data_IF_428790861864
#
_entry.id   IF_428790861864
#
_cell.length_a   1.000
_cell.length_b   1.000
_cell.length_c   1.000
_cell.angle_alpha   90.00
_cell.angle_beta   90.00
_cell.angle_gamma   90.00
#
_symmetry.space_group_name_H-M   'P 1'
#
loop_
_entity.id
_entity.type
_entity.pdbx_description
1 polymer ?
#
# COMPACT_ATOMS: atom_id res chain seq x y z
N UNK A 1 53.93 49.43 -16.11
CA UNK A 1 53.27 49.91 -15.61
C UNK A 1 51.46 48.88 -16.18
N UNK A 2 51.99 47.44 -15.81
CA UNK A 2 50.51 46.57 -16.33
C UNK A 2 50.11 45.19 -15.81
N UNK A 3 50.78 44.87 -14.67
CA UNK A 3 50.47 43.65 -13.90
C UNK A 3 49.55 43.98 -12.89
N UNK A 4 49.91 44.62 -11.99
CA UNK A 4 49.28 44.84 -10.79
C UNK A 4 47.56 45.29 -10.83
N UNK A 5 47.00 46.27 -12.44
CA UNK A 5 46.03 46.41 -12.56
C UNK A 5 45.50 45.26 -12.91
N UNK A 6 46.00 44.61 -13.84
CA UNK A 6 45.57 43.10 -14.68
C UNK A 6 45.24 42.85 -13.43
N UNK A 7 46.03 41.99 -12.32
CA UNK A 7 45.55 40.70 -11.45
C UNK A 7 43.99 41.90 -10.54
N UNK A 8 44.48 43.07 -10.18
CA UNK A 8 43.24 43.64 -9.45
C UNK A 8 41.83 43.51 -10.54
N UNK A 9 41.95 43.86 -11.49
CA UNK A 9 40.57 43.53 -12.72
C UNK A 9 40.19 42.29 -12.64
N UNK A 10 41.24 41.09 -12.30
CA UNK A 10 40.58 39.36 -12.90
C UNK A 10 40.34 39.53 -10.97
N UNK A 11 40.95 40.02 -10.36
CA UNK A 11 39.96 39.84 -8.92
C UNK A 11 38.82 40.06 -8.40
N UNK A 12 38.62 41.41 -9.25
CA UNK A 12 37.01 42.31 -9.05
C UNK A 12 36.20 41.63 -9.89
N UNK A 13 36.51 40.94 -11.04
CA UNK A 13 35.73 40.14 -11.79
C UNK A 13 35.50 39.15 -11.47
N UNK A 14 35.86 38.16 -10.87
CA UNK A 14 35.47 37.26 -10.07
C UNK A 14 34.76 37.48 -9.11
N UNK A 15 34.89 38.36 -7.93
CA UNK A 15 34.30 39.09 -6.81
C UNK A 15 32.60 39.43 -7.25
N UNK A 16 32.17 39.69 -8.38
CA UNK A 16 30.80 40.10 -8.93
C UNK A 16 30.21 38.81 -9.79
N UNK A 17 30.53 37.79 -10.13
CA UNK A 17 30.63 36.38 -10.75
C UNK A 17 29.57 35.47 -9.43
N UNK A 18 30.59 35.19 -8.27
CA UNK A 18 30.14 34.58 -7.19
C UNK A 18 28.20 34.55 -6.82
N UNK A 19 28.28 36.21 -6.62
CA UNK A 19 27.29 36.38 -5.30
C UNK A 19 25.56 35.77 -6.25
N UNK A 20 25.94 35.60 -7.31
CA UNK A 20 24.30 35.19 -7.95
C UNK A 20 23.86 34.07 -7.84
N UNK A 21 24.80 33.34 -7.76
CA UNK A 21 24.52 31.40 -7.79
C UNK A 21 23.58 30.74 -6.78
N UNK A 22 24.07 31.65 -5.21
CA UNK A 22 23.82 31.31 -4.22
C UNK A 22 22.83 31.93 -3.57
N UNK A 23 22.33 33.47 -4.09
CA UNK A 23 21.01 33.87 -4.14
C UNK A 23 19.93 33.08 -4.86
N UNK A 24 20.39 32.53 -5.99
CA UNK A 24 19.46 32.28 -6.91
C UNK A 24 18.81 31.05 -6.15
N UNK A 25 19.90 30.00 -5.59
CA UNK A 25 19.46 28.43 -5.05
C UNK A 25 18.95 28.55 -3.79
N UNK A 26 19.09 29.79 -2.95
CA UNK A 26 18.38 30.11 -1.84
C UNK A 26 17.22 30.93 -2.00
N UNK A 27 16.65 31.07 -3.29
CA UNK A 27 15.18 31.20 -3.46
C UNK A 27 14.30 30.21 -4.21
N UNK A 28 15.25 29.45 -5.05
CA UNK A 28 14.66 28.35 -5.36
C UNK A 28 14.09 27.32 -4.53
N UNK A 29 15.08 27.09 -2.98
CA UNK A 29 14.36 26.30 -2.41
C UNK A 29 12.65 26.70 -1.81
N UNK A 30 13.26 28.09 -1.19
CA UNK A 30 12.27 28.58 -0.58
C UNK A 30 10.61 28.68 -1.49
N UNK A 31 10.79 29.33 -2.76
CA UNK A 31 9.89 29.13 -3.44
C UNK A 31 9.34 27.74 -4.10
N UNK A 32 9.59 26.80 -4.42
CA UNK A 32 9.59 25.42 -4.20
C UNK A 32 8.90 24.96 -2.99
N UNK A 33 8.92 25.21 -1.90
CA UNK A 33 8.14 24.67 -0.83
C UNK A 33 7.32 25.53 -0.47
N UNK A 34 7.31 27.08 -1.35
CA UNK A 34 5.69 27.34 -1.08
C UNK A 34 4.89 27.03 -1.73
N UNK A 35 5.53 26.89 -2.82
CA UNK A 35 4.38 26.48 -4.16
C UNK A 35 4.04 25.14 -4.66
N UNK A 36 4.86 24.15 -3.71
CA UNK A 36 4.42 22.42 -4.08
C UNK A 36 2.56 22.54 -3.37
N UNK A 37 2.68 22.64 -1.99
CA UNK A 37 1.67 22.83 -1.31
C UNK A 37 0.57 23.34 -2.16
N UNK A 38 0.48 24.40 -2.82
CA UNK A 38 -0.67 24.97 -4.01
C UNK A 38 -0.89 23.90 -5.11
N UNK A 39 0.09 23.54 -5.82
CA UNK A 39 0.31 22.79 -7.05
C UNK A 39 -0.79 21.31 -6.57
N UNK A 40 -0.46 20.99 -5.32
CA UNK A 40 -1.03 18.97 -4.71
C UNK A 40 -2.21 20.21 -4.53
N UNK A 41 -2.84 20.93 -3.69
CA UNK A 41 -3.89 21.37 -3.69
C UNK A 41 -4.79 21.68 -4.88
N UNK A 42 -4.17 21.70 -6.09
CA UNK A 42 -5.15 22.00 -7.45
C UNK A 42 -5.05 20.84 -8.42
N UNK A 43 -3.78 19.96 -8.18
CA UNK A 43 -4.02 18.81 -8.82
C UNK A 43 -5.19 17.92 -8.07
N UNK A 44 -5.25 17.66 -6.97
CA UNK A 44 -6.47 16.95 -5.80
C UNK A 44 -7.80 17.39 -6.75
N UNK A 45 -7.56 18.71 -6.41
CA UNK A 45 -8.83 19.46 -6.59
C UNK A 45 -9.52 19.32 -7.93
N UNK A 46 -8.65 19.03 -9.06
CA UNK A 46 -8.32 18.99 -10.36
C UNK A 46 -8.70 20.46 -11.11
N UNK A 47 -8.36 21.52 -10.17
CA UNK A 47 -8.19 23.02 -10.97
C UNK A 47 -6.72 23.31 -11.51
N UNK A 48 -6.89 22.82 -12.87
CA UNK A 48 -5.41 22.53 -13.59
C UNK A 48 -5.26 23.78 -14.17
N UNK A 49 -6.41 24.64 -13.84
CA UNK A 49 -6.19 26.27 -14.61
C UNK A 49 -5.14 27.30 -13.87
N UNK A 50 -5.41 26.74 -12.80
CA UNK A 50 -4.38 27.32 -11.17
C UNK A 50 -3.12 26.69 -11.09
N UNK A 51 -2.33 25.51 -11.82
CA UNK A 51 -1.45 24.80 -11.57
C UNK A 51 -0.40 25.61 -12.72
N UNK A 52 -0.96 26.10 -13.98
CA UNK A 52 -0.21 26.80 -14.80
C UNK A 52 0.33 27.99 -14.28
N UNK A 53 -0.16 29.29 -13.53
CA UNK A 53 0.71 30.16 -13.48
C UNK A 53 1.69 29.57 -12.69
N UNK A 54 1.69 28.96 -11.36
CA UNK A 54 1.97 28.25 -10.29
C UNK A 54 3.67 27.62 -11.16
N UNK A 55 3.79 26.94 -12.04
CA UNK A 55 4.70 26.34 -12.69
C UNK A 55 5.63 27.55 -13.41
N UNK A 56 5.01 28.75 -14.07
CA UNK A 56 5.94 29.73 -14.40
C UNK A 56 6.49 30.51 -13.77
N UNK A 57 5.99 30.48 -12.11
CA UNK A 57 6.77 31.60 -11.20
C UNK A 57 7.74 30.35 -10.88
N UNK A 58 7.79 28.90 -10.68
CA UNK A 58 8.54 28.08 -10.29
C UNK A 58 9.83 27.90 -11.36
N UNK A 59 9.16 28.13 -12.60
CA UNK A 59 10.30 28.02 -14.11
C UNK A 59 11.09 29.36 -13.88
N UNK A 60 10.26 30.73 -13.27
CA UNK A 60 11.47 31.96 -13.01
C UNK A 60 12.38 32.09 -12.10
N UNK A 61 12.26 31.28 -11.30
CA UNK A 61 12.61 30.86 -9.91
C UNK A 61 14.22 29.64 -10.05
N UNK A 62 13.66 28.93 -10.53
CA UNK A 62 14.70 27.87 -10.57
C UNK A 62 14.46 26.86 -11.80
N UNK A 63 14.37 27.80 -12.69
CA UNK A 63 14.99 27.32 -14.25
C UNK A 63 13.78 25.90 -14.78
N UNK A 64 14.43 25.42 -15.92
CA UNK A 64 13.70 24.28 -15.83
C UNK A 64 14.06 22.95 -15.73
N UNK A 65 12.60 22.52 -14.67
CA UNK A 65 13.45 21.47 -14.12
C UNK A 65 12.20 20.20 -14.33
N UNK A 66 12.49 18.84 -13.88
CA UNK A 66 12.27 17.95 -14.02
C UNK A 66 11.01 17.50 -13.80
N UNK A 67 10.58 18.14 -12.63
CA UNK A 67 9.02 17.89 -12.09
C UNK A 67 8.07 19.37 -12.71
N UNK A 68 8.34 20.39 -12.96
CA UNK A 68 7.63 21.12 -13.53
C UNK A 68 7.39 20.84 -15.11
N UNK A 69 8.49 20.37 -15.77
CA UNK A 69 7.98 20.50 -16.95
C UNK A 69 7.23 18.97 -17.41
N UNK A 70 7.53 17.92 -16.13
CA UNK A 70 6.58 17.21 -16.78
C UNK A 70 5.17 17.26 -16.14
N UNK A 71 4.78 18.03 -15.08
CA UNK A 71 3.37 18.49 -15.03
C UNK A 71 2.94 19.74 -16.32
N UNK A 72 3.81 20.10 -16.46
CA UNK A 72 3.33 21.23 -17.56
C UNK A 72 3.05 20.47 -18.98
N UNK A 73 3.77 19.26 -19.54
CA UNK A 73 3.49 17.75 -20.46
C UNK A 73 2.30 17.60 -20.28
N UNK A 74 1.72 17.09 -18.85
CA UNK A 74 0.56 16.19 -18.44
C UNK A 74 -0.81 17.23 -18.82
N UNK A 75 -0.16 18.78 -18.06
CA UNK A 75 -2.01 19.36 -18.31
C UNK A 75 -1.99 20.21 -19.83
N UNK A 76 -1.44 19.87 -20.99
CA UNK A 76 -0.97 20.13 -21.86
C UNK A 76 -1.76 18.92 -22.86
N UNK A 77 -1.36 18.06 -22.23
CA UNK A 77 -2.45 16.51 -22.60
C UNK A 77 -3.84 16.66 -22.48
N UNK A 78 -4.08 16.96 -21.12
CA UNK A 78 -5.03 17.23 -20.34
C UNK A 78 -6.01 18.08 -21.25
N UNK A 79 -5.62 19.16 -21.35
CA UNK A 79 -5.74 20.20 -22.07
C UNK A 79 -6.21 19.84 -23.81
N UNK A 80 -5.99 19.14 -24.10
CA UNK A 80 -5.53 18.37 -25.65
C UNK A 80 -5.22 19.42 -26.43
N UNK A 81 -4.25 20.33 -25.79
CA UNK A 81 -2.96 21.24 -26.77
C UNK A 81 -1.77 20.64 -26.83
N UNK A 82 -1.35 21.24 -27.94
CA UNK A 82 0.17 20.38 -28.58
C UNK A 82 1.19 20.40 -27.05
N UNK A 83 1.45 19.51 -26.78
CA UNK A 83 2.38 19.24 -26.26
C UNK A 83 4.37 18.43 -26.53
N UNK A 84 3.85 18.41 -27.96
CA UNK A 84 5.44 18.09 -28.68
C UNK A 84 6.30 18.81 -28.44
N UNK A 85 6.34 20.39 -28.70
CA UNK A 85 7.64 21.19 -28.04
C UNK A 85 7.91 20.92 -26.55
N UNK A 86 7.24 20.40 -25.33
CA UNK A 86 7.81 20.29 -24.21
C UNK A 86 8.07 19.29 -23.96
N UNK A 87 7.32 18.08 -24.47
CA UNK A 87 8.04 16.51 -25.04
C UNK A 87 9.33 16.85 -25.44
N UNK A 88 10.01 17.32 -26.17
CA UNK A 88 10.97 17.41 -26.77
C UNK A 88 11.88 18.35 -25.82
N UNK A 89 11.34 19.48 -25.09
CA UNK A 89 12.45 20.45 -24.15
C UNK A 89 12.63 19.07 -22.98
N UNK A 90 11.78 17.72 -22.49
CA UNK A 90 11.78 16.81 -21.27
C UNK A 90 13.21 16.28 -21.74
N UNK A 91 12.92 15.65 -23.33
CA UNK A 91 13.93 14.77 -23.61
C UNK A 91 15.46 15.28 -23.84
N UNK A 92 15.60 16.63 -24.66
CA UNK A 92 16.49 17.23 -25.57
C UNK A 92 17.16 17.41 -23.86
N UNK A 93 16.64 17.95 -22.84
CA UNK A 93 17.21 18.25 -21.20
C UNK A 93 17.58 17.17 -20.54
N UNK A 94 17.20 16.10 -20.77
CA UNK A 94 17.48 14.73 -20.11
C UNK A 94 17.14 14.65 -18.96
N UNK A 95 15.69 15.27 -19.30
CA UNK A 95 14.84 15.15 -17.79
C UNK A 95 14.06 13.91 -17.48
N UNK A 96 14.53 13.07 -18.31
CA UNK A 96 14.06 11.43 -18.06
C UNK A 96 14.79 11.18 -17.28
N UNK A 97 16.55 11.31 -17.34
CA UNK A 97 17.39 10.59 -16.39
C UNK A 97 17.37 10.94 -15.43
N UNK A 98 17.09 12.49 -15.12
CA UNK A 98 17.22 13.12 -13.85
C UNK A 98 16.10 12.24 -12.67
N UNK A 99 14.76 12.08 -13.96
CA UNK A 99 13.72 11.76 -13.08
C UNK A 99 13.93 10.22 -12.59
N UNK A 100 14.94 9.92 -13.35
CA UNK A 100 15.07 7.89 -13.45
C UNK A 100 15.76 8.00 -11.87
N UNK A 101 17.10 9.27 -12.04
CA UNK A 101 17.81 8.92 -10.97
C UNK A 101 17.11 9.21 -9.68
N UNK A 102 16.16 10.43 -9.66
CA UNK A 102 15.24 10.82 -8.73
C UNK A 102 14.41 9.82 -7.91
N UNK A 103 13.56 8.63 -8.72
CA UNK A 103 13.23 7.70 -8.39
C UNK A 103 14.12 6.69 -7.52
N UNK A 104 15.54 6.52 -8.62
CA UNK A 104 16.40 5.69 -7.99
C UNK A 104 16.59 5.98 -6.19
N UNK A 105 17.19 7.30 -5.98
CA UNK A 105 16.79 8.00 -5.06
C UNK A 105 16.35 7.86 -3.86
N UNK A 106 14.44 8.27 -4.55
CA UNK A 106 13.75 7.86 -3.79
C UNK A 106 13.60 6.43 -3.24
N UNK A 107 13.86 5.34 -4.08
CA UNK A 107 13.84 4.30 -3.69
C UNK A 107 14.90 3.50 -2.45
N UNK A 108 15.92 4.90 -2.39
CA UNK A 108 16.89 4.38 -1.27
C UNK A 108 16.35 4.17 0.50
N UNK A 109 16.62 3.60 1.54
CA UNK A 109 16.18 3.51 2.59
C UNK A 109 16.87 4.89 3.65
N UNK A 110 17.89 5.51 2.92
CA UNK A 110 18.23 6.61 3.94
C UNK A 110 17.72 7.83 2.39
N UNK A 111 16.73 7.89 2.09
CA UNK A 111 16.33 8.84 0.91
C UNK A 111 16.33 10.94 0.98
N UNK A 112 15.59 10.43 2.76
CA UNK A 112 15.50 11.78 3.41
C UNK A 112 16.79 12.37 3.98
N UNK A 113 18.11 11.81 4.07
CA UNK A 113 19.25 11.75 4.17
C UNK A 113 19.55 12.12 2.95
N UNK A 114 19.88 11.57 1.78
CA UNK A 114 19.89 11.93 0.39
C UNK A 114 19.54 12.87 -0.24
N UNK A 115 18.36 13.36 -0.32
CA UNK A 115 17.72 14.76 0.11
C UNK A 115 18.34 15.62 0.51
N UNK A 116 18.50 16.17 2.07
CA UNK A 116 19.22 17.02 2.69
C UNK A 116 20.53 17.15 2.06
N UNK A 117 21.07 16.30 2.01
CA UNK A 117 22.40 16.38 1.34
C UNK A 117 22.99 17.02 0.09
N UNK A 118 21.70 16.81 -0.52
CA UNK A 118 21.74 17.03 -2.34
C UNK A 118 20.58 17.80 -2.76
N UNK A 119 20.18 18.43 -1.70
CA UNK A 119 18.82 19.22 -2.55
C UNK A 119 18.87 19.86 -4.10
N UNK A 120 19.94 20.61 -4.39
CA UNK A 120 20.55 21.19 -5.75
C UNK A 120 20.20 19.53 -6.89
N UNK A 121 20.82 18.68 -6.88
CA UNK A 121 20.41 17.65 -7.78
C UNK A 121 19.44 17.59 -7.40
N UNK A 122 17.86 17.24 -6.75
CA UNK A 122 17.13 17.24 -6.66
C UNK A 122 15.84 18.07 -7.36
N UNK A 123 16.62 19.63 -7.72
CA UNK A 123 16.12 20.66 -8.07
C UNK A 123 15.13 21.00 -6.62
N UNK A 124 15.37 21.13 -5.66
CA UNK A 124 14.29 21.43 -4.50
C UNK A 124 13.50 20.73 -4.21
N UNK A 125 12.94 19.18 -4.73
CA UNK A 125 11.87 18.70 -4.86
C UNK A 125 12.00 17.72 -4.08
N UNK A 126 11.32 17.65 -2.76
CA UNK A 126 11.91 16.67 -1.92
C UNK A 126 11.41 15.16 -2.18
N UNK A 127 12.12 14.11 -2.54
CA UNK A 127 12.02 12.89 -2.50
C UNK A 127 11.14 11.95 -1.67
N UNK A 128 10.20 11.24 -2.71
CA UNK A 128 9.20 10.57 -1.92
C UNK A 128 7.91 11.84 -1.70
N UNK A 129 7.77 12.68 -2.32
CA UNK A 129 6.44 14.36 -2.67
C UNK A 129 5.14 13.22 -3.01
N UNK A 130 4.44 13.61 -2.15
CA UNK A 130 2.98 12.39 -2.40
C UNK A 130 2.55 13.28 -3.97
N UNK A 131 2.65 14.48 -4.68
CA UNK A 131 2.87 14.46 -5.76
C UNK A 131 3.26 14.14 -7.02
N UNK A 132 4.24 13.23 -6.99
CA UNK A 132 4.74 11.85 -7.18
C UNK A 132 3.77 11.48 -7.70
N UNK A 133 3.71 10.95 -6.69
CA UNK A 133 2.07 9.86 -6.95
C UNK A 133 0.75 9.74 -7.55
N UNK A 134 0.58 11.55 -7.49
CA UNK A 134 -0.52 12.16 -7.91
C UNK A 134 -0.35 12.19 -9.95
N UNK A 135 0.78 12.90 -10.24
CA UNK A 135 1.24 12.50 -11.86
C UNK A 135 0.77 11.19 -11.69
N UNK A 136 1.71 10.12 -11.33
CA UNK A 136 1.36 8.55 -11.91
C UNK A 136 0.02 7.99 -12.47
N UNK A 137 -0.55 9.01 -11.21
CA UNK A 137 -1.94 8.41 -11.28
C UNK A 137 -3.20 9.41 -12.75
N UNK A 138 -2.22 10.56 -12.83
CA UNK A 138 -2.93 10.96 -13.95
C UNK A 138 -2.36 10.21 -15.43
N UNK A 139 -1.32 9.93 -14.98
CA UNK A 139 -0.44 9.28 -16.41
C UNK A 139 -1.36 8.19 -16.68
N UNK A 140 -1.74 7.16 -16.04
CA UNK A 140 -2.08 6.01 -15.96
C UNK A 140 -3.47 6.43 -16.08
N UNK A 141 -4.59 7.19 -15.96
CA UNK A 141 -5.58 7.72 -16.10
C UNK A 141 -5.64 8.24 -17.57
N UNK A 142 -4.74 9.04 -18.20
CA UNK A 142 -4.30 9.35 -19.51
C UNK A 142 -4.81 8.21 -20.52
N UNK A 143 -3.57 7.10 -19.86
CA UNK A 143 -2.96 6.10 -21.15
C UNK A 143 -4.40 4.66 -21.18
N UNK A 144 -5.18 4.86 -19.94
CA UNK A 144 -6.56 4.10 -19.98
C UNK A 144 -7.91 4.86 -20.86
N UNK A 145 -7.88 6.09 -21.02
CA UNK A 145 -9.05 6.83 -21.55
C UNK A 145 -9.41 6.70 -22.53
N UNK A 146 -10.09 6.38 -23.27
CA UNK A 146 -10.88 6.40 -24.39
C UNK A 146 -10.85 7.90 -25.14
N UNK A 147 -11.59 8.82 -24.14
CA UNK A 147 -11.30 10.08 -24.24
C UNK A 147 -10.45 11.00 -24.95
N UNK A 148 -9.03 10.40 -25.16
CA UNK A 148 -7.61 11.24 -25.27
C UNK A 148 -7.50 10.58 -26.43
N UNK A 149 -7.29 11.70 -27.81
CA UNK A 149 -6.23 10.54 -29.15
C UNK A 149 -4.60 10.85 -29.01
N UNK A 150 -4.25 10.29 -28.08
CA UNK A 150 -2.65 10.18 -28.19
C UNK A 150 -2.01 9.67 -29.13
N UNK A 151 -1.37 10.30 -29.57
CA UNK A 151 0.08 10.22 -30.51
C UNK A 151 1.20 9.41 -29.57
N UNK A 152 1.84 8.90 -30.78
CA UNK A 152 3.08 7.71 -29.79
C UNK A 152 4.06 8.65 -28.98
N UNK A 153 4.29 9.71 -29.07
CA UNK A 153 5.73 10.38 -28.04
C UNK A 153 4.26 10.94 -26.99
N UNK A 154 3.40 10.89 -27.27
CA UNK A 154 2.58 11.30 -25.76
C UNK A 154 2.20 9.54 -25.70
N UNK A 155 2.15 9.21 -25.26
CA UNK A 155 1.81 7.38 -24.84
C UNK A 155 3.20 7.04 -24.19
N UNK A 156 4.81 7.66 -25.23
CA UNK A 156 6.03 6.93 -24.77
C UNK A 156 6.12 7.57 -23.07
N UNK A 157 5.55 8.82 -23.34
CA UNK A 157 6.29 10.03 -22.02
C UNK A 157 5.25 9.69 -20.83
N UNK A 158 4.14 9.30 -21.43
CA UNK A 158 3.33 9.21 -20.33
C UNK A 158 3.19 7.49 -19.73
N UNK A 159 4.02 6.71 -20.29
CA UNK A 159 4.35 5.11 -20.04
C UNK A 159 5.60 5.78 -19.02
N UNK A 160 6.74 6.28 -19.13
CA UNK A 160 7.67 7.15 -18.71
C UNK A 160 7.16 7.16 -16.56
N UNK A 161 6.11 8.40 -17.44
CA UNK A 161 5.47 9.03 -16.19
C UNK A 161 4.30 8.11 -15.32
N UNK A 162 4.08 7.44 -15.76
CA UNK A 162 2.88 6.16 -14.96
C UNK A 162 4.24 5.01 -14.37
N UNK A 163 5.36 5.19 -14.83
CA UNK A 163 6.41 3.94 -14.29
C UNK A 163 5.93 2.92 -14.08
N UNK A 164 5.42 2.42 -15.89
CA UNK A 164 5.10 1.49 -16.73
C UNK A 164 6.17 1.01 -17.51
N UNK A 165 6.82 -0.34 -18.04
CA UNK A 165 7.35 -0.48 -19.35
C UNK A 165 6.52 -0.24 -20.88
N UNK A 166 7.60 0.38 -21.35
CA UNK A 166 6.63 0.49 -22.71
C UNK A 166 6.24 -0.82 -23.36
N UNK A 167 4.69 -0.72 -24.48
CA UNK A 167 4.27 -1.80 -24.62
C UNK A 167 5.28 -2.57 -25.70
N UNK A 168 6.18 -2.30 -25.51
CA UNK A 168 7.43 -2.99 -26.53
C UNK A 168 8.39 -3.60 -26.46
N UNK A 169 8.79 -4.13 -26.23
CA UNK A 169 10.08 -5.17 -26.48
C UNK A 169 9.60 -6.77 -26.21
N UNK A 170 9.46 -7.53 -27.31
CA UNK A 170 8.94 -8.92 -27.10
C UNK A 170 10.96 -9.41 -27.95
N UNK A 171 11.16 -10.62 -26.91
CA UNK A 171 12.59 -10.64 -26.59
C UNK A 171 12.36 -11.72 -27.54
N UNK A 172 13.65 -11.47 -28.72
CA UNK A 172 14.17 -12.19 -29.60
C UNK A 172 15.19 -13.49 -28.96
N UNK A 173 14.90 -14.52 -29.29
CA UNK A 173 15.27 -15.86 -28.07
C UNK A 173 16.82 -15.85 -28.77
N UNK A 174 17.86 -15.45 -28.00
CA UNK A 174 19.45 -15.49 -27.81
C UNK A 174 19.68 -16.70 -26.95
N UNK A 175 20.17 -17.74 -27.86
CA UNK A 175 20.98 -19.01 -27.52
C UNK A 175 22.48 -18.21 -26.81
N UNK A 176 22.78 -18.37 -25.87
CA UNK A 176 24.37 -18.00 -25.08
C UNK A 176 24.45 -19.09 -23.94
N UNK A 177 25.17 -19.84 -23.39
CA UNK A 177 25.27 -20.81 -22.38
C UNK A 177 25.38 -20.64 -21.18
N UNK A 178 25.03 -21.34 -20.05
CA UNK A 178 25.35 -20.88 -19.27
C UNK A 178 26.35 -20.39 -18.19
N UNK A 179 27.07 -20.02 -17.29
CA UNK A 179 28.09 -19.85 -16.10
C UNK A 179 27.13 -20.03 -14.72
N UNK A 180 27.53 -20.84 -14.42
CA UNK A 180 27.48 -21.30 -12.85
C UNK A 180 27.17 -19.99 -11.73
N UNK A 181 25.60 -20.33 -11.03
CA UNK A 181 25.23 -20.01 -10.01
C UNK A 181 25.86 -19.03 -9.17
N UNK A 182 25.59 -17.40 -9.54
CA UNK A 182 25.60 -16.84 -8.28
C UNK A 182 24.09 -16.61 -7.91
N UNK A 183 23.46 -16.65 -6.88
CA UNK A 183 22.45 -16.12 -6.04
C UNK A 183 21.46 -15.24 -6.90
N UNK A 184 21.01 -15.31 -7.63
CA UNK A 184 19.87 -14.32 -8.30
C UNK A 184 19.71 -13.17 -6.98
N UNK A 185 20.05 -12.18 -7.64
CA UNK A 185 19.66 -10.73 -7.05
C UNK A 185 18.09 -10.61 -7.19
N UNK A 186 17.00 -10.71 -5.68
CA UNK A 186 15.88 -11.09 -5.39
C UNK A 186 15.26 -9.73 -6.59
N UNK A 187 14.15 -9.80 -7.30
CA UNK A 187 13.86 -9.00 -8.06
C UNK A 187 13.38 -8.07 -7.91
N UNK A 188 12.68 -6.69 -8.40
CA UNK A 188 12.09 -5.68 -7.31
C UNK A 188 10.60 -5.94 -7.28
N UNK A 189 10.24 -6.33 -6.40
CA UNK A 189 9.61 -6.87 -5.79
C UNK A 189 8.21 -5.54 -5.33
N UNK A 190 7.28 -5.16 -5.51
CA UNK A 190 6.48 -4.23 -5.01
C UNK A 190 6.33 -4.39 -3.40
N UNK A 191 7.47 -3.08 -2.94
CA UNK A 191 7.89 -2.38 -1.77
C UNK A 191 6.92 -2.10 -0.98
N UNK A 192 5.38 -2.58 -1.35
CA UNK A 192 4.70 -2.67 -0.20
C UNK A 192 4.72 -2.97 0.86
N UNK A 193 5.28 -1.98 2.35
CA UNK A 193 5.58 -2.59 3.53
C UNK A 193 4.33 -2.86 4.07
N UNK A 194 3.28 -3.13 3.67
CA UNK A 194 2.00 -3.20 4.21
C UNK A 194 1.03 -4.21 3.04
N UNK A 195 0.10 -5.33 2.64
CA UNK A 195 -0.06 -5.71 1.95
C UNK A 195 -1.68 -6.30 2.84
N UNK A 196 -2.46 -6.12 1.64
CA UNK A 196 -3.86 -5.84 2.39
C UNK A 196 -4.57 -7.53 1.14
N UNK A 197 -5.24 -8.09 2.30
CA UNK A 197 -5.76 -9.83 1.73
C UNK A 197 -6.98 -9.94 2.12
N UNK A 198 -8.22 -9.76 1.25
CA UNK A 198 -9.41 -9.82 1.47
C UNK A 198 -9.83 -11.58 1.07
N UNK A 199 -9.78 -12.25 1.90
CA UNK A 199 -10.39 -13.82 1.94
C UNK A 199 -11.84 -14.14 1.58
N UNK A 200 -11.57 -15.25 1.14
CA UNK A 200 -12.64 -15.94 0.69
C UNK A 200 -12.78 -17.49 0.69
N UNK A 201 -13.22 -18.51 2.16
CA UNK A 201 -13.18 -20.07 2.28
C UNK A 201 -14.45 -20.49 2.74
N UNK A 202 -14.53 -21.98 2.85
CA UNK A 202 -14.71 -22.41 3.64
C UNK A 202 -14.12 -23.26 4.83
N UNK A 203 -15.30 -23.47 6.11
CA UNK A 203 -14.74 -23.77 7.03
C UNK A 203 -15.14 -25.44 7.63
N UNK A 204 -14.68 -26.19 7.67
CA UNK A 204 -15.62 -27.29 7.77
C UNK A 204 -15.18 -28.25 9.48
N UNK A 205 -15.76 -28.77 10.07
CA UNK A 205 -15.44 -29.98 10.99
C UNK A 205 -14.69 -30.97 10.68
N UNK A 206 -13.41 -31.23 11.31
CA UNK A 206 -12.81 -32.49 10.33
C UNK A 206 -12.61 -33.57 10.67
N UNK A 207 -13.82 -33.88 11.81
CA UNK A 207 -14.38 -35.26 12.57
C UNK A 207 -14.61 -35.30 13.50
N UNK A 208 -14.85 -36.16 14.53
CA UNK A 208 -15.52 -36.07 15.91
C UNK A 208 -16.78 -36.07 15.74
N UNK A 209 -17.42 -36.75 17.35
CA UNK A 209 -19.03 -36.46 17.42
C UNK A 209 -19.39 -35.12 17.89
N UNK A 210 -20.88 -34.62 17.76
CA UNK A 210 -21.32 -33.31 18.02
C UNK A 210 -20.65 -32.24 16.81
N UNK A 211 -20.85 -32.12 15.59
CA UNK A 211 -20.21 -31.54 14.97
C UNK A 211 -21.82 -30.88 14.88
N UNK A 212 -21.29 -29.36 15.71
CA UNK A 212 -23.12 -28.21 16.42
C UNK A 212 -22.58 -27.11 14.36
N UNK A 213 -21.50 -26.62 14.84
CA UNK A 213 -21.08 -25.90 13.40
C UNK A 213 -20.46 -27.10 12.29
N UNK A 214 -21.56 -26.69 10.85
CA UNK A 214 -21.78 -27.43 9.76
C UNK A 214 -20.16 -27.10 8.97
N UNK A 215 -20.32 -27.40 7.48
CA UNK A 215 -19.62 -26.70 6.52
C UNK A 215 -19.81 -25.49 6.33
N UNK A 216 -19.31 -24.10 6.69
CA UNK A 216 -20.10 -23.11 6.41
C UNK A 216 -18.81 -22.12 5.57
N UNK A 217 -19.75 -20.86 4.98
CA UNK A 217 -18.88 -20.26 4.44
C UNK A 217 -17.99 -19.22 5.40
N UNK A 218 -16.79 -18.64 5.10
CA UNK A 218 -15.67 -17.81 5.90
C UNK A 218 -15.10 -16.75 4.74
N UNK A 219 -15.52 -15.49 5.20
CA UNK A 219 -14.75 -14.01 4.74
C UNK A 219 -13.96 -13.71 5.52
N UNK A 220 -13.03 -12.60 5.10
CA UNK A 220 -12.13 -12.29 5.89
C UNK A 220 -11.42 -11.02 5.34
N UNK A 221 -10.83 -10.42 6.43
CA UNK A 221 -9.50 -9.34 5.87
C UNK A 221 -8.45 -9.33 6.84
N UNK A 222 -7.41 -9.68 6.05
CA UNK A 222 -5.97 -9.40 6.99
C UNK A 222 -4.63 -8.58 6.26
N UNK A 223 -4.19 -7.99 7.24
CA UNK A 223 -2.68 -7.54 6.76
C UNK A 223 -1.90 -7.91 6.90
N UNK A 224 -0.68 -8.17 6.00
CA UNK A 224 0.18 -8.83 5.15
C UNK A 224 1.37 -8.29 5.79
N UNK A 225 2.14 -8.73 6.24
CA UNK A 225 3.44 -7.80 6.11
C UNK A 225 4.43 -7.99 4.68
N UNK A 226 5.43 -7.45 4.36
CA UNK A 226 5.92 -7.60 3.30
C UNK A 226 6.72 -8.66 2.90
N UNK A 227 6.24 -9.71 1.53
CA UNK A 227 6.64 -10.64 0.79
C UNK A 227 8.14 -10.85 0.90
N UNK A 228 8.79 -9.23 1.00
CA UNK A 228 10.36 -9.46 1.11
C UNK A 228 10.84 -10.07 1.97
N UNK A 229 9.95 -10.04 3.35
CA UNK A 229 10.75 -10.52 4.22
C UNK A 229 10.66 -12.06 4.35
N UNK A 230 11.51 -12.94 5.04
CA UNK A 230 11.28 -14.41 5.05
C UNK A 230 10.60 -14.97 6.49
N UNK A 231 9.99 -14.18 7.52
CA UNK A 231 9.06 -14.20 7.91
C UNK A 231 7.96 -13.73 7.51
N UNK A 232 6.55 -14.21 7.36
CA UNK A 232 5.02 -13.29 7.14
C UNK A 232 4.56 -12.90 8.49
N UNK A 233 3.53 -11.84 8.76
CA UNK A 233 3.02 -11.76 9.93
C UNK A 233 2.03 -11.12 9.28
N UNK A 234 0.78 -12.00 9.47
CA UNK A 234 -0.67 -11.62 9.26
C UNK A 234 -1.54 -11.13 10.41
N UNK A 235 -2.39 -10.21 10.46
CA UNK A 235 -3.02 -9.83 11.39
C UNK A 235 -4.49 -9.04 10.48
N UNK A 236 -5.45 -9.63 11.52
CA UNK A 236 -7.31 -9.13 11.09
C UNK A 236 -8.45 -10.01 11.55
N UNK A 237 -9.40 -10.12 10.65
CA UNK A 237 -10.31 -10.53 11.34
C UNK A 237 -11.32 -11.57 10.21
N UNK A 238 -11.57 -12.64 10.53
CA UNK A 238 -12.62 -13.17 9.70
C UNK A 238 -13.77 -13.54 10.22
N UNK A 239 -14.72 -13.80 9.56
CA UNK A 239 -15.79 -13.85 9.60
C UNK A 239 -16.95 -15.10 9.37
N UNK A 240 -17.00 -16.43 10.05
CA UNK A 240 -17.74 -17.49 9.24
C UNK A 240 -19.41 -17.39 9.22
N UNK A 241 -20.26 -17.58 8.27
CA UNK A 241 -21.54 -17.47 8.78
C UNK A 241 -22.06 -18.82 9.09
N UNK A 242 -22.68 -19.40 9.76
CA UNK A 242 -23.19 -20.23 10.29
C UNK A 242 -24.74 -20.27 10.12
N UNK A 243 -24.70 -21.44 9.29
CA UNK A 243 -25.80 -21.74 8.51
C UNK A 243 -26.12 -23.18 8.33
N UNK A 244 -27.31 -23.69 8.89
CA UNK A 244 -27.60 -25.16 8.88
C UNK A 244 -27.09 -25.97 9.78
N UNK A 245 -26.34 -25.16 11.20
CA UNK A 245 -26.16 -25.05 12.44
C UNK A 245 -26.63 -25.78 13.28
N UNK A 246 -26.39 -27.02 14.17
CA UNK A 246 -27.43 -27.06 15.13
C UNK A 246 -27.29 -26.51 16.30
N UNK A 247 -28.60 -26.91 16.83
CA UNK A 247 -28.46 -25.60 18.55
C UNK A 247 -27.76 -25.98 19.51
N UNK A 248 -27.38 -25.42 20.32
CA UNK A 248 -26.73 -25.55 21.00
C UNK A 248 -27.17 -25.37 22.98
N UNK A 249 -27.31 -26.07 24.11
CA UNK A 249 -27.38 -25.88 25.27
C UNK A 249 -26.37 -24.82 25.86
N UNK A 250 -26.91 -23.70 26.42
CA UNK A 250 -26.13 -22.93 26.92
C UNK A 250 -26.64 -21.93 28.13
N UNK A 251 -25.79 -21.75 29.25
CA UNK A 251 -26.22 -21.58 30.70
C UNK A 251 -26.35 -20.25 30.64
N UNK A 252 -27.07 -19.23 31.06
CA UNK A 252 -27.39 -18.34 30.92
C UNK A 252 -27.92 -17.62 32.52
N UNK A 253 -27.44 -17.15 33.32
CA UNK A 253 -27.92 -16.86 34.65
C UNK A 253 -28.48 -17.81 35.41
N UNK A 254 -27.34 -19.09 35.02
CA UNK A 254 -28.44 -20.52 35.80
C UNK A 254 -29.93 -20.78 35.10
N UNK A 255 -30.00 -20.63 34.22
CA UNK A 255 -30.81 -21.58 33.13
C UNK A 255 -30.63 -21.71 31.91
N UNK A 256 -31.05 -23.03 31.55
CA UNK A 256 -30.38 -23.84 30.18
C UNK A 256 -31.41 -22.94 29.74
N UNK A 257 -30.74 -22.35 28.82
CA UNK A 257 -31.44 -22.54 26.76
C UNK A 257 -30.94 -22.80 25.80
N UNK A 258 -31.38 -22.60 25.16
CA UNK A 258 -31.32 -23.26 23.42
C UNK A 258 -30.56 -22.40 22.85
N UNK A 259 -29.54 -21.97 22.25
CA UNK A 259 -29.18 -20.62 21.46
C UNK A 259 -28.87 -21.54 19.90
N UNK A 260 -29.22 -20.56 19.10
CA UNK A 260 -28.56 -21.09 17.67
C UNK A 260 -27.71 -19.64 17.37
N UNK A 261 -26.65 -19.80 16.60
CA UNK A 261 -25.19 -18.96 16.52
C UNK A 261 -25.46 -18.66 15.19
N UNK A 262 -25.66 -17.33 14.91
CA UNK A 262 -25.65 -16.85 13.76
C UNK A 262 -24.31 -16.52 12.68
N UNK A 263 -23.23 -16.14 13.46
CA UNK A 263 -22.25 -15.75 13.15
C UNK A 263 -20.74 -16.41 14.11
N UNK A 264 -19.66 -16.43 13.78
CA UNK A 264 -18.79 -16.86 14.43
C UNK A 264 -17.35 -15.80 13.86
N UNK A 265 -17.57 -14.42 14.76
CA UNK A 265 -15.65 -13.55 14.00
C UNK A 265 -14.89 -14.51 14.66
N UNK A 266 -13.71 -14.24 14.04
CA UNK A 266 -11.96 -14.29 14.32
C UNK A 266 -11.85 -12.89 14.22
N UNK A 267 -10.90 -12.64 15.42
CA UNK A 267 -9.74 -11.75 15.66
C UNK A 267 -8.69 -12.41 15.79
N UNK A 268 -7.38 -12.39 15.21
CA UNK A 268 -5.92 -12.69 15.43
C UNK A 268 -4.96 -12.63 14.21
N UNK A 269 -4.18 -13.09 14.50
CA UNK A 269 -2.95 -13.14 13.59
C UNK A 269 -2.34 -14.47 12.93
N UNK A 270 -1.37 -14.46 12.16
CA UNK A 270 -0.59 -15.05 11.83
C UNK A 270 0.82 -15.20 11.61
N UNK A 271 1.90 -16.05 11.88
CA UNK A 271 3.42 -15.96 11.98
C UNK A 271 3.21 -17.21 10.70
N UNK A 272 4.14 -16.75 9.67
CA UNK A 272 4.57 -17.87 8.44
C UNK A 272 5.83 -18.06 7.85
N UNK A 273 6.84 -18.44 7.95
CA UNK A 273 7.92 -18.84 7.48
C UNK A 273 8.17 -19.16 6.31
N UNK A 274 8.46 -18.36 4.99
CA UNK A 274 8.57 -18.63 3.58
C UNK A 274 10.17 -19.96 3.55
N UNK A 275 9.05 -20.76 3.00
CA UNK A 275 10.18 -22.08 2.48
C UNK A 275 10.48 -22.52 1.36
N UNK A 276 9.67 -21.38 0.30
CA UNK A 276 9.93 -21.63 -1.22
C UNK A 276 9.68 -20.09 -1.23
N UNK A 277 10.27 -19.46 -2.53
CA UNK A 277 10.08 -18.41 -2.79
C UNK A 277 10.83 -18.23 -4.12
N UNK A 278 10.13 -18.34 -5.47
CA UNK A 278 10.62 -17.51 -6.88
C UNK A 278 9.98 -16.28 -7.19
N UNK A 279 9.32 -15.91 -6.75
CA UNK A 279 8.70 -14.01 -7.00
C UNK A 279 7.76 -14.60 -7.57
N UNK A 280 7.63 -16.05 -8.29
CA UNK A 280 6.31 -16.28 -9.59
C UNK A 280 5.39 -17.18 -8.02
N UNK A 281 6.16 -17.92 -7.48
CA UNK A 281 5.70 -18.74 -6.61
C UNK A 281 5.90 -18.88 -5.05
N UNK A 282 5.09 -18.49 -4.19
CA UNK A 282 5.78 -19.04 -2.91
C UNK A 282 4.96 -19.51 -2.00
N UNK A 283 5.72 -20.46 -1.15
CA UNK A 283 5.20 -21.14 -0.16
C UNK A 283 5.28 -20.91 1.21
N UNK A 284 4.81 -20.77 2.28
CA UNK A 284 4.56 -20.09 3.58
C UNK A 284 3.73 -21.12 4.21
N UNK A 285 4.50 -22.27 5.31
CA UNK A 285 3.98 -22.85 6.32
C UNK A 285 3.66 -21.78 7.30
N UNK A 286 2.68 -21.96 8.25
CA UNK A 286 2.22 -20.57 9.51
C UNK A 286 1.52 -21.11 10.29
N UNK A 287 1.47 -20.59 11.87
CA UNK A 287 1.03 -20.74 12.77
C UNK A 287 -0.16 -19.94 13.03
N UNK A 288 -1.23 -20.21 13.45
CA UNK A 288 -2.30 -19.27 13.28
C UNK A 288 -2.69 -18.93 15.27
N UNK A 289 -3.07 -17.70 15.89
CA UNK A 289 -3.46 -17.58 16.69
C UNK A 289 -4.41 -16.39 16.97
N UNK A 290 -5.57 -16.64 17.87
CA UNK A 290 -6.90 -15.61 17.79
C UNK A 290 -7.63 -15.98 18.67
N UNK A 291 -8.55 -15.35 18.88
CA UNK A 291 -9.52 -15.45 19.52
C UNK A 291 -10.84 -15.35 18.52
N UNK A 292 -11.48 -16.19 18.48
CA UNK A 292 -13.30 -16.80 18.04
C UNK A 292 -14.42 -15.93 19.04
N UNK A 293 -14.81 -15.32 18.52
CA UNK A 293 -16.29 -14.55 19.24
C UNK A 293 -17.39 -15.33 18.34
N UNK A 294 -18.01 -16.06 19.07
CA UNK A 294 -19.43 -16.57 18.86
C UNK A 294 -20.59 -16.06 19.44
N UNK A 295 -21.41 -15.51 18.41
CA UNK A 295 -23.03 -14.97 18.70
C UNK A 295 -23.79 -16.37 19.12
N UNK A 296 -24.61 -15.45 20.41
CA UNK A 296 -25.72 -16.56 20.81
C UNK A 296 -26.97 -16.38 20.60
N UNK A 297 -27.38 -14.83 19.58
CA UNK A 297 -28.74 -14.48 19.64
C UNK A 297 -29.00 -13.89 21.00
N UNK A 298 -28.62 -14.07 22.00
CA UNK A 298 -29.35 -13.20 23.36
C UNK A 298 -28.40 -11.73 23.87
N UNK A 299 -29.14 -10.87 23.96
CA UNK A 299 -29.03 -9.51 24.00
C UNK A 299 -29.36 -9.42 25.71
N UNK A 300 -28.76 -8.31 26.22
CA UNK A 300 -29.13 -8.23 27.35
C UNK A 300 -29.01 -6.64 27.39
N UNK A 301 -29.46 -5.82 27.98
CA UNK A 301 -29.36 -4.84 28.30
C UNK A 301 -28.90 -3.90 30.11
N UNK A 302 -27.84 -3.49 29.07
CA UNK A 302 -26.46 -3.10 30.30
C UNK A 302 -26.98 -1.31 30.51
N UNK A 303 -27.36 -1.25 31.97
CA UNK A 303 -26.93 0.23 32.35
C UNK A 303 -25.79 0.80 32.30
N UNK A 304 -25.28 1.75 31.72
CA UNK A 304 -23.75 2.26 31.53
C UNK A 304 -24.26 3.68 32.73
N UNK A 305 -23.44 3.80 33.96
CA UNK A 305 -23.36 5.02 34.28
C UNK A 305 -22.49 5.93 33.30
N UNK A 306 -22.90 7.22 33.48
CA UNK A 306 -22.35 8.60 32.56
C UNK A 306 -20.72 8.67 33.02
N UNK A 307 -20.37 8.92 32.57
CA UNK A 307 -18.63 9.58 32.67
C UNK A 307 -18.30 10.61 32.45
N UNK A 308 -17.35 11.00 32.75
CA UNK A 308 -16.11 12.43 32.23
C UNK A 308 -15.07 10.95 31.89
N UNK A 309 -15.10 12.17 30.10
CA UNK A 309 -13.26 11.51 29.86
C UNK A 309 -12.47 12.66 30.30
N UNK A 310 -11.07 12.22 30.16
CA UNK A 310 -10.10 12.66 30.62
C UNK A 310 -9.57 13.95 30.15
N UNK A 311 -10.44 14.66 29.26
CA UNK A 311 -10.71 15.70 28.63
C UNK A 311 -11.96 16.65 29.30
N UNK A 312 -12.05 16.21 29.99
CA UNK A 312 -13.89 16.87 30.70
C UNK A 312 -14.74 16.68 30.34
N UNK A 313 -14.98 16.13 29.17
CA UNK A 313 -16.18 16.10 28.87
C UNK A 313 -17.06 14.93 28.96
N UNK A 314 -18.44 15.49 29.56
CA UNK A 314 -19.39 14.55 30.53
C UNK A 314 -20.01 13.43 29.13
N UNK A 315 -20.39 12.33 29.60
CA UNK A 315 -21.03 11.49 28.39
C UNK A 315 -21.99 11.08 29.42
N UNK A 316 -23.16 11.06 29.09
CA UNK A 316 -24.34 10.53 29.36
C UNK A 316 -24.67 8.91 29.37
N UNK A 317 -24.92 8.57 30.65
CA UNK A 317 -25.26 7.11 30.92
C UNK A 317 -26.91 7.14 30.31
N UNK A 318 -26.70 5.62 30.14
CA UNK A 318 -27.90 4.93 29.12
C UNK A 318 -28.04 3.45 28.73
N UNK A 319 -29.38 2.97 28.64
CA UNK A 319 -29.02 1.50 28.38
C UNK A 319 -28.74 0.98 27.15
N UNK A 320 -27.27 -0.23 27.49
CA UNK A 320 -26.57 -0.27 25.77
C UNK A 320 -27.29 -1.76 25.94
N UNK A 321 -27.79 -2.20 24.75
CA UNK A 321 -27.82 -3.45 24.58
C UNK A 321 -26.54 -4.20 23.79
N UNK A 322 -26.22 -5.46 24.85
CA UNK A 322 -24.89 -6.13 24.72
C UNK A 322 -25.89 -7.62 24.22
N UNK A 323 -24.55 -8.00 23.37
CA UNK A 323 -25.02 -9.33 23.01
C UNK A 323 -23.54 -10.30 23.77
N UNK A 324 -24.37 -11.30 23.99
CA UNK A 324 -23.81 -12.71 24.75
C UNK A 324 -23.44 -13.06 23.88
N UNK A 325 -22.03 -13.45 23.89
CA UNK A 325 -20.56 -14.18 23.06
C UNK A 325 -20.43 -15.14 24.18
N UNK A 326 -20.20 -16.32 23.17
CA UNK A 326 -19.20 -17.17 23.83
C UNK A 326 -17.96 -17.13 22.79
N UNK A 327 -16.43 -16.85 23.44
CA UNK A 327 -15.46 -16.44 23.46
C UNK A 327 -14.59 -17.65 23.45
N UNK A 328 -13.75 -17.88 22.80
CA UNK A 328 -12.54 -18.84 22.72
C UNK A 328 -11.25 -18.80 22.03
N UNK A 329 -10.13 -19.33 22.93
CA UNK A 329 -8.55 -19.09 22.26
C UNK A 329 -8.88 -20.05 20.59
N UNK A 330 -8.19 -19.32 20.25
CA UNK A 330 -8.70 -19.81 18.45
C UNK A 330 -6.48 -20.49 18.02
N UNK A 331 -6.43 -21.23 17.87
CA UNK A 331 -5.10 -21.65 17.39
C UNK A 331 -5.04 -22.86 15.88
N UNK A 332 -3.86 -22.33 15.15
CA UNK A 332 -3.99 -23.14 14.21
C UNK A 332 -2.94 -23.53 13.44
N UNK A 333 -2.77 -24.52 12.11
CA UNK A 333 -1.81 -24.57 11.36
C UNK A 333 -2.14 -24.11 9.83
N UNK A 334 -0.93 -23.26 9.18
CA UNK A 334 -2.15 -22.86 8.01
C UNK A 334 -1.11 -23.24 7.16
N UNK A 335 -1.06 -23.25 5.69
CA UNK A 335 0.00 -23.63 4.55
C UNK A 335 -1.15 -22.60 3.73
N UNK A 336 -0.44 -21.93 3.06
CA UNK A 336 -0.55 -20.93 1.93
C UNK A 336 0.66 -20.53 1.09
N UNK A 337 0.21 -21.11 -0.64
CA UNK A 337 0.68 -21.14 -1.97
C UNK A 337 0.24 -19.80 -2.57
N UNK A 338 1.02 -18.98 -3.02
CA UNK A 338 0.56 -17.37 -3.27
C UNK A 338 1.64 -17.56 -4.81
N UNK A 339 0.36 -17.43 -5.88
CA UNK A 339 0.92 -17.29 -7.02
C UNK A 339 0.80 -15.44 -7.64
N UNK A 340 1.84 -15.38 -8.30
CA UNK A 340 1.88 -13.81 -8.42
C UNK A 340 1.16 -13.66 -10.20
N UNK A 341 0.75 -12.28 -10.11
CA UNK A 341 -0.36 -11.89 -11.29
C UNK A 341 0.56 -10.33 -11.54
N UNK A 342 -0.28 -10.47 -12.88
CA UNK A 342 0.09 -8.58 -13.33
C UNK A 342 0.04 -8.33 -12.57
N UNK A 343 0.85 -6.76 -13.21
CA UNK A 343 1.48 -5.53 -11.81
C UNK A 343 1.46 -5.97 -10.30
N UNK A 344 2.33 -7.34 -9.84
CA UNK A 344 3.08 -7.71 -8.61
C UNK A 344 1.97 -7.68 -7.48
N UNK A 345 0.48 -8.46 -8.13
CA UNK A 345 -0.14 -8.52 -7.02
C UNK A 345 -0.20 -9.94 -7.23
N UNK A 346 -0.57 -10.72 -5.65
CA UNK A 346 -0.74 -11.88 -5.81
C UNK A 346 -2.46 -12.50 -5.36
N UNK A 347 -2.44 -14.09 -6.45
CA UNK A 347 -3.29 -14.91 -5.65
C UNK A 347 -3.02 -15.74 -5.00
N UNK A 348 -4.08 -16.43 -3.53
CA UNK A 348 -3.34 -17.33 -3.34
C UNK A 348 -4.36 -18.39 -2.76
N UNK A 349 -4.00 -19.26 -2.05
CA UNK A 349 -4.72 -20.41 -1.76
C UNK A 349 -3.97 -20.78 -0.57
N UNK A 350 -4.91 -20.86 0.55
CA UNK A 350 -4.67 -21.47 2.20
C UNK A 350 -5.40 -22.39 2.60
N UNK A 351 -5.07 -23.35 2.61
CA UNK A 351 -5.45 -24.81 3.56
C UNK A 351 -4.77 -24.43 5.16
N UNK A 352 -5.70 -24.62 6.19
CA UNK A 352 -5.29 -24.41 7.41
C UNK A 352 -6.34 -25.68 7.97
N UNK A 353 -5.55 -26.06 9.14
CA UNK A 353 -6.25 -26.51 10.71
C UNK A 353 -6.19 -25.78 11.70
N UNK A 354 -7.45 -25.73 12.46
CA UNK A 354 -7.58 -24.85 13.38
C UNK A 354 -8.45 -25.73 14.43
N UNK A 355 -7.55 -25.15 15.86
CA UNK A 355 -8.08 -25.96 16.98
C UNK A 355 -8.65 -24.86 17.99
N UNK A 356 -10.25 -25.16 18.15
CA UNK A 356 -10.36 -23.96 19.16
C UNK A 356 -11.97 -24.34 20.35
N UNK A 357 -10.79 -25.05 21.58
CA UNK A 357 -11.96 -25.70 22.13
C UNK A 357 -12.91 -24.52 22.91
N UNK A 358 -14.32 -24.94 22.18
CA UNK A 358 -15.60 -23.81 22.49
C UNK A 358 -16.15 -24.58 23.86
N UNK A 359 -15.74 -25.35 24.28
CA UNK A 359 -15.76 -25.99 25.78
C UNK A 359 -15.11 -25.42 26.68
N UNK A 360 -14.07 -24.97 26.39
CA UNK A 360 -13.84 -23.96 27.66
C UNK A 360 -13.88 -23.09 28.45
N UNK A 361 -15.38 -22.63 27.81
CA UNK A 361 -16.33 -22.03 28.73
C UNK A 361 -17.63 -22.71 29.67
N UNK A 362 -17.44 -22.45 30.83
CA UNK A 362 -18.50 -23.47 31.75
C UNK A 362 -19.78 -23.02 31.28
N UNK A 363 -20.29 -21.99 30.79
CA UNK A 363 -21.28 -21.78 30.17
C UNK A 363 -22.12 -22.71 28.67
N UNK A 364 -21.26 -22.84 28.05
CA UNK A 364 -21.35 -24.18 27.14
C UNK A 364 -22.03 -25.50 27.62
N UNK A 365 -22.51 -26.20 27.11
CA UNK A 365 -23.01 -27.56 27.99
C UNK A 365 -22.92 -28.65 26.94
N UNK A 366 -23.63 -28.21 25.38
CA UNK A 366 -23.21 -29.08 24.46
C UNK A 366 -22.09 -28.98 24.27
N UNK A 367 -21.45 -30.08 24.06
CA UNK A 367 -20.22 -30.55 23.64
C UNK A 367 -19.85 -30.06 22.22
N UNK A 368 -18.84 -29.50 21.84
CA UNK A 368 -18.89 -28.87 20.58
C UNK A 368 -17.48 -29.22 20.05
N UNK A 369 -17.08 -30.07 18.67
CA UNK A 369 -16.31 -30.47 17.84
C UNK A 369 -15.29 -29.40 18.17
N UNK A 370 -13.96 -29.43 18.39
CA UNK A 370 -12.79 -28.30 18.42
C UNK A 370 -11.46 -28.47 17.16
N UNK A 371 -12.11 -29.30 16.37
CA UNK A 371 -10.75 -29.42 15.33
C UNK A 371 -11.91 -29.28 13.78
N UNK A 372 -11.05 -28.09 13.48
CA UNK A 372 -11.62 -27.46 11.82
C UNK A 372 -9.90 -27.45 11.28
N UNK A 373 -11.23 -27.71 10.09
CA UNK A 373 -9.97 -27.57 8.47
C UNK A 373 -10.51 -26.49 7.66
N UNK A 374 -10.04 -25.15 7.16
CA UNK A 374 -9.95 -24.37 6.32
C UNK A 374 -9.53 -24.66 4.85
N UNK A 375 -10.50 -23.93 3.53
CA UNK A 375 -9.40 -23.68 2.44
C UNK A 375 -10.40 -22.88 1.96
N UNK A 376 -9.38 -21.87 1.84
CA UNK A 376 -9.58 -20.23 1.27
C UNK A 376 -8.66 -19.57 0.60
N UNK A 377 -9.28 -19.09 -0.25
CA UNK A 377 -8.91 -18.12 -1.61
C UNK A 377 -8.44 -16.98 -0.94
N UNK A 378 -7.21 -16.54 -1.51
CA UNK A 378 -7.11 -15.14 -1.11
C UNK A 378 -6.45 -14.20 -2.50
N UNK A 379 -6.42 -12.77 -2.11
CA UNK A 379 -5.81 -11.30 -3.05
C UNK A 379 -4.31 -11.39 -1.79
N UNK A 380 -3.87 -10.64 -2.49
CA UNK A 380 -2.71 -9.85 -1.79
C UNK A 380 -2.68 -8.98 -2.75
N UNK A 381 -2.99 -7.34 -2.56
CA UNK A 381 -2.32 -6.38 -2.90
C UNK A 381 -1.85 -5.23 -2.77
#
# INVERSE_FOLDING_TARGET
>A
MMIRQFIFAVFAFIYFLAPQKTQAQETCEKHTAEILPLITGALNNNEFDKIAPLLNTLQASCGVTEFGQRLRILLLIIDKKDSGTEIERYIGNQLDKTFVQRLDAADRGDFAQQYEQNKSIYNFFPLRHPLDNLIKIRARALLSSTNYSLNDRERDILHLFADTDSPEDEPAPQNTEQPKSRPQVYGNRSRSKLGYVPLIGVMSPLGGANKIFGTNFMFGFMLMSSLERKFIFEGGFNVRINANDKNIAYNYEGSDVTINSSATGFIGGSVGYKIFDNEKCILIPKGILGIDITDTGITESVYSDGYYDPDGYYYDGGYNDRMVTINNVHLGLGFSSLIQMKNKKYVGIEVAYHYAPYDASSKVLTPIQSNYGTAAFFFRF
#
